data_IF_722162741872
#
_entry.id   IF_722162741872
#
_cell.length_a   1.000
_cell.length_b   1.000
_cell.length_c   1.000
_cell.angle_alpha   90.00
_cell.angle_beta   90.00
_cell.angle_gamma   90.00
#
_symmetry.space_group_name_H-M   'P 1'
#
loop_
_entity.id
_entity.type
_entity.pdbx_description
1 polymer ?
#
# COMPACT_ATOMS: atom_id res chain seq x y z
N UNK A 1 -52.37 -34.80 -25.51
CA UNK A 1 -51.75 -34.79 -24.16
C UNK A 1 -50.07 -34.77 -24.51
N UNK A 2 -49.61 -33.63 -24.38
CA UNK A 2 -48.60 -33.21 -24.69
C UNK A 2 -48.22 -31.52 -23.33
N UNK A 3 -47.44 -31.51 -22.50
CA UNK A 3 -46.70 -30.57 -21.47
C UNK A 3 -46.65 -31.03 -20.62
N UNK A 4 -45.44 -30.91 -19.89
CA UNK A 4 -45.14 -30.79 -18.24
C UNK A 4 -44.22 -31.83 -18.69
N UNK A 5 -43.03 -31.69 -18.90
CA UNK A 5 -41.45 -32.26 -18.44
C UNK A 5 -40.50 -31.59 -18.75
N UNK A 6 -39.88 -30.21 -18.72
CA UNK A 6 -38.54 -29.41 -19.22
C UNK A 6 -38.45 -28.47 -17.97
N UNK A 7 -38.61 -28.29 -16.68
CA UNK A 7 -38.26 -27.03 -16.41
C UNK A 7 -37.58 -27.06 -15.06
N UNK A 8 -37.17 -28.19 -14.25
CA UNK A 8 -36.61 -28.69 -12.87
C UNK A 8 -34.98 -28.75 -13.07
N UNK A 9 -34.36 -28.75 -14.35
CA UNK A 9 -33.14 -29.02 -14.16
C UNK A 9 -32.20 -27.51 -14.39
N UNK A 10 -32.56 -26.95 -14.09
CA UNK A 10 -31.78 -25.31 -14.30
C UNK A 10 -31.55 -24.81 -12.67
N UNK A 11 -31.72 -25.20 -11.72
CA UNK A 11 -31.49 -24.72 -9.93
C UNK A 11 -30.49 -25.19 -9.05
N UNK A 12 -29.95 -25.74 -9.94
CA UNK A 12 -28.81 -26.16 -9.01
C UNK A 12 -27.16 -26.09 -9.93
N UNK A 13 -27.21 -24.67 -10.33
CA UNK A 13 -25.70 -24.34 -10.44
C UNK A 13 -25.01 -24.37 -9.17
N UNK A 14 -23.88 -25.26 -8.40
CA UNK A 14 -23.53 -25.35 -7.58
C UNK A 14 -22.66 -23.26 -7.35
N UNK A 15 -23.35 -22.62 -6.91
CA UNK A 15 -22.39 -21.80 -6.19
C UNK A 15 -21.54 -21.89 -5.43
N UNK A 16 -20.41 -22.12 -6.78
CA UNK A 16 -18.72 -21.85 -6.25
C UNK A 16 -18.49 -20.84 -5.56
N UNK A 17 -18.40 -20.74 -4.22
CA UNK A 17 -18.45 -19.80 -3.81
C UNK A 17 -16.82 -19.95 -3.46
N UNK A 18 -15.76 -18.97 -4.80
CA UNK A 18 -14.66 -19.18 -4.65
C UNK A 18 -14.13 -17.92 -2.90
N UNK A 19 -14.27 -18.95 -2.38
CA UNK A 19 -13.48 -18.21 -1.07
C UNK A 19 -12.00 -17.55 -2.24
N UNK A 20 -12.50 -16.10 -2.60
CA UNK A 20 -10.74 -15.26 -3.13
C UNK A 20 -10.07 -15.72 -2.15
N UNK A 21 -9.15 -16.24 -2.14
CA UNK A 21 -7.66 -16.08 -1.39
C UNK A 21 -7.47 -15.12 -1.69
N UNK A 22 -7.12 -14.06 -0.50
CA UNK A 22 -6.34 -12.88 -0.65
C UNK A 22 -5.04 -13.19 -0.99
N UNK A 23 -4.49 -12.13 -1.84
CA UNK A 23 -3.49 -12.32 -2.51
C UNK A 23 -1.93 -12.24 -1.38
N UNK A 24 -0.80 -13.10 -1.45
CA UNK A 24 -0.02 -12.96 -0.64
C UNK A 24 0.82 -11.39 -0.76
N UNK A 25 1.27 -10.80 0.25
CA UNK A 25 2.01 -9.66 0.23
C UNK A 25 3.15 -10.45 -0.56
N UNK A 26 3.91 -10.15 -1.56
CA UNK A 26 5.36 -10.53 -2.31
C UNK A 26 5.81 -9.51 -2.78
N UNK A 27 5.39 -8.40 -2.85
CA UNK A 27 6.00 -6.98 -3.73
C UNK A 27 4.64 -5.99 -4.20
N UNK A 28 5.12 -4.89 -5.00
CA UNK A 28 4.33 -4.16 -5.84
C UNK A 28 4.10 -3.86 -6.96
N UNK A 29 3.51 -3.36 -7.43
CA UNK A 29 3.30 -2.86 -8.87
C UNK A 29 3.88 -3.95 -9.68
N UNK A 30 4.24 -5.42 -9.54
CA UNK A 30 4.43 -6.06 -10.68
C UNK A 30 6.40 -6.17 -9.93
N UNK A 31 6.67 -5.70 -9.05
CA UNK A 31 7.94 -6.01 -8.62
C UNK A 31 8.06 -7.30 -7.42
N UNK A 32 8.66 -8.04 -7.12
CA UNK A 32 8.77 -9.13 -6.07
C UNK A 32 9.86 -8.62 -5.37
N UNK A 33 9.32 -8.67 -3.80
CA UNK A 33 10.39 -9.06 -3.09
C UNK A 33 11.76 -9.84 -3.63
N UNK A 34 13.14 -9.77 -3.28
CA UNK A 34 14.07 -10.53 -4.04
C UNK A 34 14.78 -9.79 -5.62
N UNK A 35 13.78 -9.35 -6.31
CA UNK A 35 14.13 -8.52 -7.46
C UNK A 35 15.64 -7.98 -6.97
N UNK A 36 16.31 -7.80 -8.36
CA UNK A 36 17.09 -7.53 -8.71
C UNK A 36 17.05 -5.99 -9.00
N UNK A 37 17.90 -5.34 -8.41
CA UNK A 37 17.15 -3.72 -8.56
C UNK A 37 17.28 -2.76 -10.15
N UNK A 38 18.21 -3.77 -10.56
CA UNK A 38 17.55 -3.58 -12.27
C UNK A 38 16.63 -3.53 -12.91
N UNK A 39 16.04 -4.90 -12.34
CA UNK A 39 14.94 -5.74 -12.62
C UNK A 39 13.81 -4.50 -12.27
N UNK A 40 13.76 -4.03 -10.99
CA UNK A 40 12.50 -3.14 -10.02
C UNK A 40 12.81 -2.24 -11.45
N UNK A 41 13.43 -1.19 -11.46
CA UNK A 41 14.36 0.18 -12.53
C UNK A 41 13.37 0.15 -13.63
N UNK A 42 13.57 -1.42 -14.66
CA UNK A 42 13.09 -1.52 -15.56
C UNK A 42 11.37 -1.64 -15.37
N UNK A 43 10.91 -2.47 -14.33
CA UNK A 43 9.59 -2.51 -14.41
C UNK A 43 9.23 -1.22 -13.90
N UNK A 44 9.61 -0.34 -13.22
CA UNK A 44 9.08 1.35 -13.01
C UNK A 44 8.88 1.62 -14.05
N UNK A 45 9.57 1.87 -14.49
CA UNK A 45 9.72 2.85 -16.19
C UNK A 45 9.26 2.42 -17.10
N UNK A 46 9.05 1.20 -17.17
CA UNK A 46 7.64 0.74 -18.29
C UNK A 46 6.58 1.10 -17.79
N UNK A 47 6.25 1.33 -16.44
CA UNK A 47 4.82 1.89 -16.09
C UNK A 47 4.97 3.44 -16.18
N UNK A 48 5.73 4.40 -16.78
CA UNK A 48 5.91 5.77 -16.81
C UNK A 48 6.43 6.48 -15.66
N UNK A 49 7.63 6.15 -14.73
CA UNK A 49 8.20 6.36 -13.71
C UNK A 49 9.17 6.03 -13.81
N UNK A 50 9.07 8.13 -14.18
CA UNK A 50 11.10 8.87 -13.97
C UNK A 50 11.74 8.09 -12.99
N UNK A 51 13.11 7.51 -13.44
CA UNK A 51 14.68 7.71 -12.76
C UNK A 51 15.27 8.57 -11.86
N UNK A 52 14.65 9.48 -10.77
CA UNK A 52 15.60 10.14 -10.53
C UNK A 52 16.68 9.83 -9.88
N UNK A 53 17.66 10.60 -10.84
CA UNK A 53 19.43 9.90 -10.47
C UNK A 53 19.47 10.84 -8.87
N UNK A 54 19.00 12.00 -9.07
CA UNK A 54 19.97 12.69 -7.79
C UNK A 54 19.13 12.21 -6.38
N UNK A 55 18.23 11.25 -6.15
CA UNK A 55 17.34 10.67 -5.30
C UNK A 55 17.96 9.74 -5.22
N UNK A 56 18.90 9.19 -6.11
CA UNK A 56 19.23 7.39 -6.15
C UNK A 56 20.70 7.57 -6.04
N UNK A 57 21.37 8.75 -5.36
CA UNK A 57 22.92 8.36 -5.42
C UNK A 57 23.09 7.43 -4.22
N UNK A 58 22.50 7.05 -3.61
CA UNK A 58 22.94 5.55 -2.63
C UNK A 58 22.91 4.10 -3.51
N UNK A 59 23.49 3.49 -3.59
CA UNK A 59 23.71 2.21 -3.97
C UNK A 59 22.41 1.15 -3.67
N UNK A 60 22.31 1.64 -2.57
CA UNK A 60 20.81 1.01 -1.81
C UNK A 60 19.33 1.31 -1.40
N UNK A 61 19.39 2.60 -2.71
CA UNK A 61 17.99 2.82 -2.52
C UNK A 61 17.73 3.35 -4.61
N UNK A 62 16.78 3.06 -4.86
CA UNK A 62 16.83 4.01 -6.43
C UNK A 62 15.20 4.77 -5.74
N UNK A 63 14.95 5.79 -6.34
CA UNK A 63 14.10 6.93 -6.43
C UNK A 63 13.28 6.90 -7.86
N UNK A 64 12.29 7.06 -7.40
CA UNK A 64 11.18 7.51 -8.58
C UNK A 64 10.42 8.55 -8.67
N UNK A 65 9.89 9.64 -9.87
CA UNK A 65 8.38 10.48 -9.82
C UNK A 65 7.89 9.77 -10.86
N UNK A 66 6.83 10.27 -10.38
CA UNK A 66 5.47 9.91 -11.91
C UNK A 66 4.84 9.00 -11.49
N UNK A 67 5.11 8.10 -10.16
CA UNK A 67 4.78 6.57 -10.13
C UNK A 67 3.14 6.52 -9.89
N UNK A 68 2.39 5.89 -10.64
CA UNK A 68 1.21 5.81 -10.20
C UNK A 68 1.23 4.13 -9.36
N UNK A 69 0.48 4.25 -8.10
CA UNK A 69 -0.09 2.82 -7.96
C UNK A 69 -1.46 2.44 -7.83
N UNK A 70 -2.08 1.92 -9.09
CA UNK A 70 -3.37 1.90 -9.37
C UNK A 70 -3.70 2.73 -10.03
N UNK A 71 -4.81 3.25 -9.35
CA UNK A 71 -5.32 4.95 -9.86
C UNK A 71 -4.61 6.31 -8.70
N UNK A 72 -3.95 5.56 -7.82
CA UNK A 72 -3.07 6.39 -6.98
C UNK A 72 -1.92 6.93 -7.87
N UNK A 73 -1.81 8.47 -8.20
CA UNK A 73 -0.29 8.93 -8.34
C UNK A 73 0.54 9.65 -7.15
N UNK A 74 1.27 8.52 -7.27
CA UNK A 74 2.44 9.13 -6.45
C UNK A 74 3.70 10.38 -6.41
N UNK A 75 3.97 11.09 -5.53
CA UNK A 75 4.77 12.13 -5.91
C UNK A 75 6.18 11.51 -5.69
N UNK A 76 6.61 10.76 -5.15
CA UNK A 76 7.58 9.87 -4.93
C UNK A 76 7.54 8.58 -5.34
N UNK A 77 7.86 7.36 -5.40
CA UNK A 77 8.37 6.20 -5.11
C UNK A 77 9.85 5.61 -4.41
N UNK A 78 10.53 4.73 -3.68
CA UNK A 78 11.51 4.47 -3.07
C UNK A 78 11.33 3.23 -3.64
N UNK A 79 12.45 2.85 -3.58
CA UNK A 79 12.59 1.24 -4.02
C UNK A 79 13.88 0.49 -2.96
N UNK A 80 13.49 0.09 -2.11
CA UNK A 80 15.48 0.03 -1.23
C UNK A 80 16.03 -1.51 -1.28
N UNK A 81 16.74 -1.43 -1.41
CA UNK A 81 17.74 -2.37 -1.73
C UNK A 81 18.61 -3.45 -0.75
N UNK A 82 18.73 -4.60 -0.57
CA UNK A 82 19.82 -5.32 0.45
C UNK A 82 20.88 -6.30 -0.32
N UNK A 83 21.56 -6.20 -0.49
CA UNK A 83 22.99 -6.98 -1.25
C UNK A 83 22.51 -6.62 -3.06
N UNK A 84 21.73 -6.03 -3.33
CA UNK A 84 21.41 -5.44 -5.05
C UNK A 84 19.80 -5.94 -4.85
N UNK A 85 19.06 -6.58 -3.90
CA UNK A 85 17.97 -7.44 -4.11
C UNK A 85 17.05 -6.40 -3.24
N UNK A 86 15.44 -6.25 -3.77
CA UNK A 86 14.14 -5.85 -3.13
C UNK A 86 13.64 -5.98 -2.21
N UNK A 87 13.80 -5.14 -0.87
CA UNK A 87 13.16 -5.82 0.38
C UNK A 87 12.08 -4.69 0.46
N UNK A 88 12.25 -3.28 -0.06
CA UNK A 88 11.25 -2.37 0.61
C UNK A 88 10.82 -1.96 -0.59
N UNK A 89 9.23 -1.00 -0.88
CA UNK A 89 8.96 -0.07 -1.63
C UNK A 89 8.09 1.01 -1.07
N UNK A 90 8.16 1.70 -0.94
CA UNK A 90 7.74 3.41 -0.55
C UNK A 90 6.93 3.68 -1.58
N UNK A 91 5.62 4.24 -1.30
CA UNK A 91 5.01 5.71 -2.16
C UNK A 91 4.45 6.66 -1.30
N UNK A 92 4.84 8.24 -1.39
CA UNK A 92 4.65 8.94 -1.09
C UNK A 92 3.30 9.77 -1.91
N UNK A 93 2.66 9.85 -1.54
CA UNK A 93 1.66 10.62 -2.07
C UNK A 93 0.85 11.96 -1.26
N UNK A 94 1.27 12.93 -2.17
CA UNK A 94 0.95 14.23 -1.25
C UNK A 94 -0.67 14.67 -1.76
N UNK A 95 -1.57 15.37 -0.78
CA UNK A 95 -2.69 15.60 -0.91
C UNK A 95 -2.99 16.85 -0.67
N UNK A 96 -3.58 17.63 -1.21
CA UNK A 96 -3.52 18.94 -1.32
C UNK A 96 -4.25 19.97 0.10
N UNK A 97 -5.19 19.36 0.21
CA UNK A 97 -5.56 19.61 1.80
C UNK A 97 -6.50 18.57 2.67
N UNK A 98 -5.95 18.61 4.10
CA UNK A 98 -6.02 17.56 5.01
C UNK A 98 -7.60 17.43 5.12
N UNK A 99 -8.58 17.95 4.38
CA UNK A 99 -9.74 17.34 4.62
C UNK A 99 -9.65 15.83 3.20
N UNK A 100 -8.88 16.55 2.01
CA UNK A 100 -8.88 15.71 1.32
C UNK A 100 -8.02 14.29 1.88
N UNK A 101 -7.15 14.73 2.79
CA UNK A 101 -5.54 13.25 3.53
C UNK A 101 -6.35 12.03 3.62
N UNK A 102 -7.74 12.94 4.84
CA UNK A 102 -8.52 11.87 5.18
C UNK A 102 -9.11 10.23 4.17
N UNK A 103 -9.93 10.95 3.15
CA UNK A 103 -10.68 10.50 2.04
C UNK A 103 -9.55 10.04 1.13
N UNK A 104 -8.59 10.56 1.04
CA UNK A 104 -7.38 9.46 0.24
C UNK A 104 -7.26 8.12 0.92
N UNK A 105 -6.48 8.50 1.96
CA UNK A 105 -6.35 7.35 2.92
C UNK A 105 -7.02 6.63 2.93
N UNK A 106 -8.51 6.53 3.36
CA UNK A 106 -9.83 5.42 3.14
C UNK A 106 -9.77 5.07 2.15
N UNK A 107 -9.66 5.94 0.70
CA UNK A 107 -9.82 4.96 -0.23
C UNK A 107 -8.64 3.99 -0.64
N UNK A 108 -7.41 4.32 -0.34
CA UNK A 108 -6.01 3.62 -0.51
C UNK A 108 -5.98 2.89 0.45
N UNK A 109 -6.65 2.41 1.42
CA UNK A 109 -7.00 1.80 2.28
C UNK A 109 -8.52 0.57 1.75
N UNK A 110 -9.31 1.06 1.43
CA UNK A 110 -10.27 0.07 0.89
C UNK A 110 -9.81 -0.43 -0.61
N UNK A 111 -8.86 0.31 -1.32
CA UNK A 111 -8.52 -0.81 -2.39
C UNK A 111 -7.57 -1.58 -2.44
N UNK A 112 -6.86 -1.04 -1.20
CA UNK A 112 -5.91 -2.40 -0.57
C UNK A 112 -6.41 -3.67 -0.33
N UNK A 113 -7.29 -3.36 0.90
CA UNK A 113 -8.26 -4.60 1.16
C UNK A 113 -9.18 -5.47 0.27
N UNK A 114 -9.71 -4.90 -0.75
CA UNK A 114 -9.67 -5.69 -1.88
C UNK A 114 -8.83 -7.05 -2.73
N UNK A 115 -7.46 -6.67 -2.21
CA UNK A 115 -6.31 -7.55 -2.52
C UNK A 115 -5.81 -8.10 -1.69
N UNK A 116 -6.10 -7.23 -0.40
CA UNK A 116 -5.58 -8.19 0.77
C UNK A 116 -5.94 -8.70 1.93
N UNK A 117 -7.12 -8.22 1.67
CA UNK A 117 -7.83 -8.09 3.21
C UNK A 117 -7.51 -7.29 3.48
N UNK A 118 -8.53 -7.76 4.99
CA UNK A 118 -8.73 -6.45 5.69
C UNK A 118 -7.40 -6.46 6.64
N UNK A 119 -7.30 -4.73 6.90
CA UNK A 119 -5.72 -4.32 7.36
C UNK A 119 -6.36 -3.92 8.68
N UNK A 120 -5.51 -4.07 9.72
CA UNK A 120 -5.82 -3.66 11.35
C UNK A 120 -5.37 -1.71 10.91
N UNK A 121 -6.36 -1.27 11.48
CA UNK A 121 -6.41 0.41 11.71
C UNK A 121 -5.97 0.40 12.51
N UNK A 122 -5.81 1.52 12.94
CA UNK A 122 -4.93 2.48 14.02
C UNK A 122 -5.23 4.05 13.98
N UNK A 123 -6.20 4.46 15.58
CA UNK A 123 -6.39 6.03 15.08
C UNK A 123 -5.77 6.42 16.79
N UNK A 124 -4.87 6.99 16.90
CA UNK A 124 -4.35 7.05 18.42
C UNK A 124 -4.35 8.81 18.63
N UNK A 125 -5.14 9.23 19.23
CA UNK A 125 -5.17 10.65 19.60
C UNK A 125 -5.04 11.01 20.68
N UNK A 126 -4.35 11.93 20.98
CA UNK A 126 -4.36 12.96 22.21
C UNK A 126 -4.82 13.40 22.33
N UNK A 127 -4.96 13.76 24.00
CA UNK A 127 -6.37 14.94 24.48
C UNK A 127 -5.91 16.00 24.06
N UNK A 128 -6.46 17.23 23.67
CA UNK A 128 -7.99 17.22 23.30
C UNK A 128 -8.68 16.58 22.44
N UNK A 129 -8.46 15.79 21.35
CA UNK A 129 -9.02 15.50 20.64
C UNK A 129 -9.43 14.05 20.48
N UNK A 130 -9.95 13.61 20.33
CA UNK A 130 -10.86 11.98 20.00
C UNK A 130 -11.62 12.05 18.42
N UNK A 131 -11.47 10.46 18.42
CA UNK A 131 -12.08 9.85 17.27
C UNK A 131 -13.85 10.49 16.92
N UNK A 132 -13.98 11.49 16.24
CA UNK A 132 -15.25 11.46 15.73
C UNK A 132 -15.64 12.76 16.29
N UNK A 133 -15.01 13.96 16.65
CA UNK A 133 -15.03 15.11 17.65
C UNK A 133 -15.53 16.34 16.40
N UNK A 134 -14.72 15.83 14.80
CA UNK A 134 -14.97 16.85 13.79
C UNK A 134 -13.35 17.72 13.37
N UNK A 135 -12.50 17.34 14.52
CA UNK A 135 -11.09 18.24 14.42
C UNK A 135 -10.34 17.12 13.80
N UNK A 136 -10.04 16.21 13.65
CA UNK A 136 -9.45 14.94 13.07
C UNK A 136 -8.16 15.61 12.60
N UNK A 137 -8.74 16.40 11.18
CA UNK A 137 -8.01 16.79 10.58
C UNK A 137 -6.53 18.08 11.46
N UNK A 138 -7.25 18.80 12.27
CA UNK A 138 -6.24 19.21 12.94
C UNK A 138 -5.50 18.30 13.86
N UNK A 139 -5.87 17.60 14.06
CA UNK A 139 -5.39 16.41 15.38
C UNK A 139 -4.25 15.97 14.83
N UNK A 140 -4.28 15.24 13.23
CA UNK A 140 -2.96 14.99 12.59
C UNK A 140 -2.00 16.03 11.70
N UNK A 141 -2.66 17.24 11.61
CA UNK A 141 -1.82 18.62 11.10
C UNK A 141 -1.05 19.11 12.06
N UNK A 142 -1.26 18.58 13.54
CA UNK A 142 -0.66 19.40 15.04
C UNK A 142 0.23 18.00 15.46
N UNK A 143 0.16 17.05 14.79
CA UNK A 143 1.02 15.89 15.30
C UNK A 143 0.47 15.40 16.94
N UNK A 144 -1.02 15.20 16.43
CA UNK A 144 -1.58 15.19 17.99
C UNK A 144 -2.52 13.91 17.31
N UNK A 145 -2.42 13.22 16.41
CA UNK A 145 -3.47 12.11 15.70
C UNK A 145 -2.10 11.54 15.15
N UNK A 146 -2.16 10.14 15.54
CA UNK A 146 -1.52 8.66 14.66
C UNK A 146 -1.94 7.77 13.69
N UNK A 147 -2.44 7.85 12.65
CA UNK A 147 -3.32 7.14 11.95
C UNK A 147 -2.62 6.62 10.62
N UNK A 148 -2.38 5.02 10.59
CA UNK A 148 -2.18 4.28 10.01
C UNK A 148 -3.23 2.93 10.07
N UNK A 149 -2.81 2.26 8.90
CA UNK A 149 -3.60 1.11 8.45
C UNK A 149 -2.36 -0.25 8.52
N UNK A 150 -2.39 -1.40 9.31
CA UNK A 150 -1.19 -2.87 8.44
C UNK A 150 -2.11 -3.90 8.18
N UNK A 151 -1.35 -4.37 6.97
CA UNK A 151 -1.82 -5.76 6.73
C UNK A 151 -0.33 -6.39 7.00
N UNK A 152 -0.30 -8.07 7.55
CA UNK A 152 0.85 -8.58 7.81
C UNK A 152 0.52 -10.01 7.41
N UNK A 153 1.28 -10.48 6.20
CA UNK A 153 1.60 -12.10 5.85
C UNK A 153 2.99 -12.31 6.02
N UNK A 154 2.81 -13.35 7.24
CA UNK A 154 3.84 -14.11 7.40
C UNK A 154 5.08 -13.17 7.95
N UNK A 155 5.86 -12.84 7.25
CA UNK A 155 7.20 -12.32 7.40
C UNK A 155 7.04 -10.73 6.80
N UNK A 156 6.17 -10.46 5.66
CA UNK A 156 5.93 -9.27 4.89
C UNK A 156 4.61 -8.68 5.06
N UNK A 157 5.28 -6.93 5.29
CA UNK A 157 3.75 -6.06 5.44
C UNK A 157 3.63 -5.08 4.79
N UNK A 158 2.60 -4.45 4.84
CA UNK A 158 1.87 -3.71 3.90
C UNK A 158 1.58 -2.57 5.47
N UNK A 159 2.31 -1.41 5.19
CA UNK A 159 1.66 -0.38 6.38
C UNK A 159 1.42 1.25 5.26
N UNK A 160 0.06 1.30 5.78
CA UNK A 160 -0.57 2.98 5.04
C UNK A 160 -0.62 3.98 5.97
N UNK A 161 0.01 4.84 6.12
CA UNK A 161 0.09 6.14 7.80
C UNK A 161 -0.31 7.10 6.50
N UNK A 162 -0.60 8.04 7.44
CA UNK A 162 -1.08 9.90 7.11
C UNK A 162 0.57 10.12 8.33
N UNK A 163 1.11 11.15 7.41
CA UNK A 163 2.21 11.48 8.10
C UNK A 163 1.67 13.10 8.50
N UNK A 164 1.97 13.04 10.08
CA UNK A 164 1.89 14.69 10.70
C UNK A 164 2.47 15.76 9.49
N UNK A 165 1.65 16.82 10.17
CA UNK A 165 2.40 17.91 9.84
C UNK A 165 2.26 18.60 7.93
N UNK A 166 2.34 16.94 7.16
CA UNK A 166 2.99 17.48 6.13
C UNK A 166 1.71 17.05 4.71
N UNK A 167 0.66 16.46 5.20
CA UNK A 167 -0.66 16.43 4.15
C UNK A 167 -0.25 14.68 2.97
N UNK A 168 0.59 14.48 3.78
CA UNK A 168 1.65 13.18 2.99
C UNK A 168 0.94 12.00 3.71
N UNK A 169 0.97 10.78 2.73
CA UNK A 169 0.36 9.97 3.49
C UNK A 169 1.43 8.57 2.50
N UNK A 170 1.67 8.00 3.12
CA UNK A 170 3.14 7.39 3.12
C UNK A 170 2.43 5.58 2.74
N UNK A 171 2.51 4.98 1.72
CA UNK A 171 2.42 3.56 1.25
C UNK A 171 3.79 2.40 1.23
N UNK A 172 4.22 1.89 2.34
CA UNK A 172 5.10 1.00 2.25
C UNK A 172 5.03 -0.77 2.03
N UNK A 173 5.50 -1.45 1.20
CA UNK A 173 5.74 -2.70 1.39
C UNK A 173 7.05 -3.00 1.50
N UNK A 174 6.93 -3.65 2.98
CA UNK A 174 8.16 -4.76 3.39
C UNK A 174 8.56 -5.79 3.23
N UNK A 175 9.61 -6.75 2.93
CA UNK A 175 9.78 -7.87 3.78
C UNK A 175 10.41 -7.95 5.12
N UNK A 176 9.76 -7.73 6.35
CA UNK A 176 10.13 -7.27 7.85
C UNK A 176 11.72 -8.22 7.74
N UNK A 177 11.82 -9.50 7.31
CA UNK A 177 12.48 -10.30 7.85
C UNK A 177 14.03 -9.74 6.82
N UNK A 178 14.57 -9.30 6.16
CA UNK A 178 15.43 -8.53 5.26
C UNK A 178 15.57 -7.33 5.76
N UNK A 179 14.71 -6.31 6.49
CA UNK A 179 14.19 -4.92 6.85
C UNK A 179 15.14 -5.41 7.87
N UNK A 180 14.41 -6.30 9.07
CA UNK A 180 15.34 -6.22 10.27
C UNK A 180 16.87 -6.84 9.71
N UNK A 181 17.72 -7.55 8.87
CA UNK A 181 19.24 -7.59 8.85
C UNK A 181 19.76 -5.92 7.88
N UNK A 182 19.01 -5.23 7.48
CA UNK A 182 19.40 -4.50 6.65
C UNK A 182 20.13 -3.24 7.83
N UNK A 183 18.81 -2.93 8.94
CA UNK A 183 19.19 -2.57 9.70
C UNK A 183 20.15 -2.91 11.02
N UNK A 184 19.93 -4.02 11.18
CA UNK A 184 21.16 -4.38 12.29
C UNK A 184 22.70 -4.28 11.29
N UNK A 185 22.96 -3.74 10.18
CA UNK A 185 23.95 -3.25 9.28
C UNK A 185 24.49 -1.90 9.30
N UNK A 186 23.66 -1.24 10.12
CA UNK A 186 23.91 0.62 9.58
C UNK A 186 23.99 0.74 11.17
#
# INVERSE_FOLDING_TARGET
>A
MKKNLFVTLLLFTPLFSFAQTFKPIDGAIGIKFGDEGLKAKNIITAHGGEFDILGSHYPESLHFTHVNFGHFASELAAVKLFRGKVYEMGFIFRVDTGAKTISYYNDLVASLNKIYGEGKSTWDFKSPYTKGDGNEVEAIKTGNADVETLWIDKTNAIQVKIVPDAYVIMLTFQDSKVAEQANAKK
#
